data_IF_154501386005
#
_entry.id   IF_154501386005
#
_cell.length_a   1.000
_cell.length_b   1.000
_cell.length_c   1.000
_cell.angle_alpha   90.00
_cell.angle_beta   90.00
_cell.angle_gamma   90.00
#
_symmetry.space_group_name_H-M   'P 1'
#
loop_
_entity.id
_entity.type
_entity.pdbx_description
1 polymer ?
#
# COMPACT_ATOMS: atom_id res chain seq x y z
N UNK A 1 15.00 -61.30 0.22
CA UNK A 1 14.54 -61.62 -1.24
C UNK A 1 15.59 -60.10 -1.70
N UNK A 2 16.32 -60.19 -2.50
CA UNK A 2 17.40 -59.26 -2.72
C UNK A 2 17.07 -58.88 -4.31
N UNK A 3 15.94 -57.40 -4.35
CA UNK A 3 15.67 -56.92 -5.39
C UNK A 3 16.88 -55.99 -5.96
N UNK A 4 17.97 -56.95 -7.16
CA UNK A 4 18.60 -55.91 -7.92
C UNK A 4 18.47 -54.84 -8.94
N UNK A 5 18.91 -53.23 -8.38
CA UNK A 5 18.48 -52.31 -9.26
C UNK A 5 19.55 -52.68 -10.40
N UNK A 6 19.46 -53.09 -11.69
CA UNK A 6 20.89 -52.91 -12.32
C UNK A 6 20.92 -51.21 -12.68
N UNK A 7 21.26 -50.64 -12.12
CA UNK A 7 21.04 -49.28 -12.27
C UNK A 7 22.85 -48.75 -12.23
N UNK A 8 23.70 -48.37 -13.08
CA UNK A 8 24.64 -48.05 -12.89
C UNK A 8 25.32 -46.80 -11.81
N UNK A 9 25.81 -47.60 -11.02
CA UNK A 9 26.36 -46.78 -9.71
C UNK A 9 27.37 -45.94 -9.71
N UNK A 10 27.81 -44.60 -8.98
CA UNK A 10 28.76 -44.02 -8.90
C UNK A 10 29.08 -43.85 -7.53
N UNK A 11 30.25 -43.95 -7.30
CA UNK A 11 31.02 -43.34 -6.31
C UNK A 11 30.93 -41.60 -5.80
N UNK A 12 31.21 -41.53 -4.52
CA UNK A 12 31.06 -40.21 -3.99
C UNK A 12 31.73 -38.94 -4.66
N UNK A 13 33.23 -39.23 -5.66
CA UNK A 13 33.87 -38.48 -6.03
C UNK A 13 33.34 -38.58 -8.00
N UNK A 14 33.17 -39.81 -8.51
CA UNK A 14 32.43 -39.59 -9.42
C UNK A 14 31.27 -39.09 -9.91
N UNK A 15 30.61 -38.83 -8.94
CA UNK A 15 29.26 -38.03 -9.18
C UNK A 15 29.49 -36.22 -8.66
N UNK A 16 30.60 -36.05 -7.74
CA UNK A 16 31.16 -35.07 -7.55
C UNK A 16 31.48 -34.09 -9.28
N UNK A 17 32.72 -35.10 -9.80
CA UNK A 17 33.44 -34.70 -11.21
C UNK A 17 31.86 -34.81 -12.01
N UNK A 18 31.27 -35.90 -12.18
CA UNK A 18 29.85 -35.44 -13.35
C UNK A 18 29.54 -34.20 -12.83
N UNK A 19 28.74 -34.03 -11.76
CA UNK A 19 28.08 -33.04 -11.43
C UNK A 19 28.97 -31.31 -11.58
N UNK A 20 29.90 -31.22 -11.47
CA UNK A 20 31.09 -30.38 -11.29
C UNK A 20 30.83 -29.66 -9.56
N UNK A 21 30.00 -30.47 -8.55
CA UNK A 21 30.15 -30.29 -7.29
C UNK A 21 31.56 -30.91 -6.23
N UNK A 22 31.32 -30.32 -5.16
CA UNK A 22 32.19 -30.70 -4.28
C UNK A 22 31.32 -32.24 -3.40
N UNK A 23 32.85 -33.18 -2.84
CA UNK A 23 31.75 -33.83 -2.25
C UNK A 23 31.34 -33.80 -1.09
N UNK A 24 31.36 -32.72 -0.43
CA UNK A 24 30.51 -32.32 0.63
C UNK A 24 29.33 -31.69 0.01
N UNK A 25 29.48 -31.09 -0.57
CA UNK A 25 27.82 -30.47 -1.47
C UNK A 25 26.96 -32.19 -2.05
N UNK A 26 27.81 -32.82 -2.90
CA UNK A 26 27.09 -34.12 -3.16
C UNK A 26 26.62 -35.06 -1.42
N UNK A 27 26.89 -34.89 -0.35
CA UNK A 27 26.83 -35.75 0.18
C UNK A 27 25.63 -34.47 1.09
N UNK A 28 25.64 -33.75 1.06
CA UNK A 28 24.54 -32.41 1.68
C UNK A 28 22.89 -32.88 0.57
N UNK A 29 22.95 -32.65 -0.85
CA UNK A 29 21.84 -32.90 -1.88
C UNK A 29 21.27 -34.47 -1.09
N UNK A 30 22.54 -35.40 -0.84
CA UNK A 30 21.63 -36.51 -1.00
C UNK A 30 21.05 -37.12 0.47
N UNK A 31 21.19 -36.06 1.67
CA UNK A 31 20.80 -35.61 2.84
C UNK A 31 19.24 -34.63 2.44
N UNK A 32 19.54 -33.54 1.30
CA UNK A 32 17.88 -32.87 1.02
C UNK A 32 16.70 -33.92 -0.10
N UNK A 33 17.63 -35.15 -0.19
CA UNK A 33 17.01 -35.90 -0.76
C UNK A 33 17.02 -36.34 -2.56
N UNK A 34 17.74 -35.15 -3.00
CA UNK A 34 17.91 -34.35 -4.19
C UNK A 34 18.66 -35.78 -5.12
N UNK A 35 19.69 -36.55 -4.52
CA UNK A 35 20.94 -37.40 -4.96
C UNK A 35 20.62 -38.57 -4.67
N UNK A 36 20.33 -39.62 -5.06
CA UNK A 36 19.55 -41.40 -4.35
C UNK A 36 20.93 -41.94 -4.27
N UNK A 37 21.21 -42.58 -3.32
CA UNK A 37 21.86 -43.52 -2.19
C UNK A 37 21.37 -45.36 -2.45
N UNK A 38 22.47 -45.74 -3.42
CA UNK A 38 22.02 -47.22 -3.85
C UNK A 38 22.94 -47.61 -2.60
N UNK A 39 24.11 -47.18 -1.74
CA UNK A 39 24.29 -48.10 -1.17
C UNK A 39 25.78 -46.98 0.01
N UNK A 40 26.38 -47.42 0.85
CA UNK A 40 27.16 -46.13 1.45
C UNK A 40 28.51 -45.97 0.74
N UNK A 41 28.51 -44.62 0.51
CA UNK A 41 29.06 -44.12 -0.72
C UNK A 41 28.79 -44.25 -2.10
N UNK A 42 27.61 -44.68 -2.51
CA UNK A 42 27.58 -44.71 -3.74
C UNK A 42 26.11 -44.43 -3.97
N UNK A 43 25.73 -44.00 -5.44
CA UNK A 43 24.83 -43.15 -5.65
C UNK A 43 24.05 -43.86 -7.20
N UNK A 44 22.75 -43.69 -6.87
CA UNK A 44 22.21 -44.08 -8.52
C UNK A 44 22.10 -42.90 -9.43
N UNK A 45 23.02 -43.56 -10.43
CA UNK A 45 23.41 -42.22 -11.68
C UNK A 45 22.19 -41.17 -11.97
N UNK A 46 21.79 -42.38 -12.82
CA UNK A 46 19.95 -41.88 -13.82
C UNK A 46 19.10 -41.16 -12.87
N UNK A 47 18.73 -41.80 -12.05
CA UNK A 47 18.03 -40.82 -11.54
C UNK A 47 18.45 -39.60 -10.79
N UNK A 48 19.67 -39.65 -9.71
CA UNK A 48 20.58 -38.47 -9.13
C UNK A 48 20.26 -37.55 -10.04
N UNK A 49 20.90 -37.58 -11.22
CA UNK A 49 21.07 -36.67 -11.99
C UNK A 49 20.07 -36.02 -12.65
N UNK A 50 18.96 -36.90 -12.91
CA UNK A 50 17.72 -36.43 -13.25
C UNK A 50 16.89 -35.39 -12.49
N UNK A 51 17.24 -35.88 -11.31
CA UNK A 51 16.61 -35.51 -9.96
C UNK A 51 17.48 -33.65 -10.02
N UNK A 52 18.33 -33.89 -9.98
CA UNK A 52 19.45 -32.58 -9.86
C UNK A 52 19.05 -31.43 -11.01
N UNK A 53 19.28 -32.09 -12.27
CA UNK A 53 18.45 -31.16 -12.98
C UNK A 53 16.68 -30.42 -12.84
N UNK A 54 16.33 -30.98 -12.49
CA UNK A 54 14.77 -30.72 -11.95
C UNK A 54 15.18 -29.54 -11.00
N UNK A 55 15.59 -30.41 -10.12
CA UNK A 55 16.03 -29.30 -8.59
C UNK A 55 16.50 -28.09 -9.21
N UNK A 56 17.13 -27.68 -10.03
CA UNK A 56 17.96 -26.64 -10.80
C UNK A 56 17.01 -25.96 -11.49
N UNK A 57 16.05 -26.33 -12.15
CA UNK A 57 14.97 -25.99 -12.94
C UNK A 57 13.71 -25.29 -12.03
N UNK A 58 13.59 -25.84 -10.84
CA UNK A 58 12.97 -25.72 -10.51
C UNK A 58 13.11 -24.13 -9.17
N UNK A 59 14.21 -24.31 -8.76
CA UNK A 59 14.92 -23.01 -8.19
C UNK A 59 15.45 -22.21 -9.20
N UNK A 60 15.41 -21.85 -10.36
CA UNK A 60 15.57 -21.04 -11.16
C UNK A 60 14.05 -20.37 -11.90
N UNK A 61 13.53 -21.23 -12.40
CA UNK A 61 12.19 -20.99 -12.41
C UNK A 61 11.32 -20.21 -11.20
N UNK A 62 11.29 -20.83 -9.87
CA UNK A 62 11.03 -20.20 -9.01
C UNK A 62 11.28 -18.31 -8.23
N UNK A 63 12.77 -18.69 -8.47
CA UNK A 63 13.63 -16.86 -8.12
C UNK A 63 13.00 -16.01 -9.06
N UNK A 64 12.85 -16.54 -10.51
CA UNK A 64 12.78 -15.61 -11.77
C UNK A 64 11.45 -15.00 -11.27
N UNK A 65 10.28 -16.11 -11.22
CA UNK A 65 8.56 -15.71 -11.37
C UNK A 65 8.73 -14.79 -10.02
N UNK A 66 9.34 -15.03 -8.86
CA UNK A 66 9.32 -14.34 -7.63
C UNK A 66 10.03 -12.96 -7.70
N UNK A 67 11.13 -13.10 -8.19
CA UNK A 67 11.57 -11.83 -9.04
C UNK A 67 10.73 -10.39 -10.03
N UNK A 68 9.96 -11.36 -11.03
CA UNK A 68 8.89 -10.81 -11.66
C UNK A 68 8.06 -10.49 -10.79
N UNK A 69 7.58 -11.18 -9.88
CA UNK A 69 5.90 -10.76 -8.91
C UNK A 69 6.31 -9.80 -8.65
N UNK A 70 7.64 -9.75 -7.39
CA UNK A 70 7.88 -8.99 -6.47
C UNK A 70 7.81 -7.42 -7.25
N UNK A 71 8.95 -6.93 -8.55
CA UNK A 71 8.62 -5.99 -9.53
C UNK A 71 7.61 -5.54 -9.69
N UNK A 72 6.49 -6.70 -10.13
CA UNK A 72 5.18 -6.00 -10.40
C UNK A 72 4.53 -5.39 -9.48
N UNK A 73 4.83 -5.70 -8.18
CA UNK A 73 4.17 -5.09 -7.04
C UNK A 73 4.61 -4.23 -6.58
N UNK A 74 6.06 -3.54 -6.93
CA UNK A 74 6.81 -2.27 -6.85
C UNK A 74 6.47 -1.61 -7.49
N UNK A 75 6.07 -1.90 -8.84
CA UNK A 75 6.31 -0.77 -10.12
C UNK A 75 4.63 -0.51 -10.18
N UNK A 76 3.53 -0.94 -9.62
CA UNK A 76 2.18 -1.14 -9.32
C UNK A 76 2.18 -0.09 -8.04
N UNK A 77 2.99 -0.23 -7.35
CA UNK A 77 2.44 0.73 -6.00
C UNK A 77 3.35 2.09 -6.23
N UNK A 78 4.55 2.28 -7.01
CA UNK A 78 5.31 3.18 -7.33
C UNK A 78 4.28 4.22 -7.89
N UNK A 79 2.91 3.48 -9.13
CA UNK A 79 2.09 3.90 -9.84
C UNK A 79 1.05 4.59 -9.09
N UNK A 80 0.78 3.69 -7.79
CA UNK A 80 -0.49 4.66 -7.00
C UNK A 80 0.28 5.57 -6.13
N UNK A 81 1.35 5.57 -5.93
CA UNK A 81 2.51 6.74 -4.86
C UNK A 81 1.62 8.14 -6.25
N UNK A 82 2.60 7.81 -7.50
CA UNK A 82 2.58 8.95 -8.34
C UNK A 82 0.91 9.64 -8.90
N UNK A 83 0.25 8.17 -8.96
CA UNK A 83 -1.40 9.09 -8.80
C UNK A 83 -1.67 9.77 -7.34
N UNK A 84 -1.52 8.94 -6.04
CA UNK A 84 -2.08 10.07 -4.93
C UNK A 84 -1.04 11.40 -4.95
N UNK A 85 -0.29 11.80 -5.32
CA UNK A 85 0.82 12.90 -5.66
C UNK A 85 0.18 13.81 -6.18
N UNK A 86 -0.29 13.56 -7.95
CA UNK A 86 -1.31 13.91 -8.62
C UNK A 86 -2.77 14.65 -8.36
N UNK A 87 -3.32 13.85 -7.13
CA UNK A 87 -4.49 14.17 -6.92
C UNK A 87 -4.07 15.01 -5.42
N UNK A 88 -3.19 15.16 -4.79
CA UNK A 88 -3.05 16.34 -3.67
C UNK A 88 -2.33 17.33 -4.63
N UNK A 89 -2.04 17.45 -5.36
CA UNK A 89 -1.42 18.56 -6.77
C UNK A 89 -2.37 19.32 -7.12
N UNK A 90 -3.69 18.60 -7.32
CA UNK A 90 -5.25 19.06 -7.84
C UNK A 90 -5.51 18.98 -6.61
N UNK A 91 -5.50 19.17 -5.38
CA UNK A 91 -6.16 19.78 -4.79
C UNK A 91 -7.67 19.04 -3.98
N UNK A 92 -7.55 17.37 -4.83
CA UNK A 92 -8.48 16.86 -4.90
C UNK A 92 -8.19 15.88 -3.08
N UNK A 93 -7.59 15.86 -2.52
CA UNK A 93 -6.77 14.76 -1.61
C UNK A 93 -6.18 15.56 -0.41
N UNK A 94 -6.96 15.47 0.79
CA UNK A 94 -7.03 16.14 1.90
C UNK A 94 -6.65 15.33 2.99
N UNK A 95 -6.07 15.67 4.34
CA UNK A 95 -6.03 14.73 5.67
C UNK A 95 -7.18 15.15 6.23
N UNK A 96 -7.38 13.62 6.52
CA UNK A 96 -8.93 13.68 7.40
C UNK A 96 -8.47 14.49 8.44
N UNK A 97 -7.52 15.26 9.56
CA UNK A 97 -7.01 16.01 10.25
C UNK A 97 -7.44 17.62 9.70
N UNK A 98 -7.11 17.79 8.52
CA UNK A 98 -7.15 18.94 8.00
C UNK A 98 -8.47 19.25 7.71
N UNK A 99 -9.13 18.32 7.31
CA UNK A 99 -10.73 18.17 6.58
C UNK A 99 -11.66 18.61 8.18
N UNK A 100 -11.30 17.75 9.09
CA UNK A 100 -11.86 18.23 10.65
C UNK A 100 -11.83 19.65 11.28
N UNK A 101 -10.30 19.76 10.87
CA UNK A 101 -10.17 21.32 11.60
C UNK A 101 -11.15 22.34 10.85
N UNK A 102 -10.92 22.24 9.70
CA UNK A 102 -11.73 23.21 8.56
C UNK A 102 -13.28 23.09 8.99
N UNK A 103 -13.73 21.74 9.10
CA UNK A 103 -15.21 21.64 9.56
C UNK A 103 -15.21 21.96 10.69
N UNK A 104 -14.87 21.98 11.49
CA UNK A 104 -15.04 22.17 13.01
C UNK A 104 -14.85 24.06 13.22
N UNK A 105 -14.11 24.68 12.52
CA UNK A 105 -13.87 26.26 12.33
C UNK A 105 -15.21 26.80 11.79
N UNK A 106 -16.13 26.18 10.72
CA UNK A 106 -17.16 26.46 9.71
C UNK A 106 -18.22 26.28 10.98
N UNK A 107 -18.79 24.94 11.40
CA UNK A 107 -19.85 25.00 12.48
C UNK A 107 -19.38 26.00 13.68
N UNK A 108 -18.64 26.16 14.55
CA UNK A 108 -18.21 26.79 14.90
C UNK A 108 -18.74 28.35 14.66
N UNK A 109 -18.57 28.87 13.97
CA UNK A 109 -19.09 30.30 13.30
C UNK A 109 -20.34 30.09 13.09
N UNK A 110 -21.30 29.31 12.18
CA UNK A 110 -22.46 28.98 11.99
C UNK A 110 -22.92 28.91 13.42
N UNK A 111 -22.89 28.40 14.39
CA UNK A 111 -23.14 28.31 15.76
C UNK A 111 -23.27 29.64 16.64
N UNK A 112 -22.22 30.26 16.45
CA UNK A 112 -22.13 31.86 16.91
C UNK A 112 -23.17 32.58 16.42
N UNK A 113 -23.13 32.20 15.41
CA UNK A 113 -24.01 33.59 14.13
C UNK A 113 -25.76 32.80 14.36
N UNK A 114 -25.79 31.96 14.02
CA UNK A 114 -27.41 31.38 14.89
C UNK A 114 -27.92 31.63 16.17
N UNK A 115 -26.42 31.31 17.21
CA UNK A 115 -26.86 32.24 18.36
C UNK A 115 -26.86 33.54 18.40
N UNK A 116 -26.83 34.33 17.76
CA UNK A 116 -26.73 36.00 17.41
C UNK A 116 -28.04 36.19 17.27
N UNK A 117 -28.82 35.09 16.26
CA UNK A 117 -29.90 36.35 16.00
C UNK A 117 -31.29 36.14 16.62
N UNK A 118 -31.33 35.47 18.08
CA UNK A 118 -32.63 35.75 18.63
C UNK A 118 -31.95 37.03 19.45
N UNK A 119 -30.98 37.80 19.94
CA UNK A 119 -30.29 38.99 20.28
C UNK A 119 -30.38 40.09 19.49
N UNK A 120 -30.01 39.85 18.04
CA UNK A 120 -30.36 40.72 16.65
C UNK A 120 -31.76 41.11 16.47
N UNK A 121 -32.78 39.85 16.30
CA UNK A 121 -34.04 39.95 15.66
C UNK A 121 -35.11 40.64 17.25
N UNK A 122 -34.79 40.34 18.41
CA UNK A 122 -35.59 40.64 19.36
C UNK A 122 -36.27 42.26 19.52
N UNK A 123 -35.18 42.90 19.40
CA UNK A 123 -35.32 44.18 19.25
C UNK A 123 -36.07 45.08 18.01
N UNK A 124 -35.64 44.24 16.41
CA UNK A 124 -35.98 44.59 15.31
C UNK A 124 -37.69 44.29 15.38
N UNK A 125 -38.13 42.69 16.40
CA UNK A 125 -39.56 42.45 16.06
C UNK A 125 -40.30 43.68 16.78
N UNK A 126 -39.83 43.87 18.11
CA UNK A 126 -40.87 44.28 18.72
C UNK A 126 -41.69 45.41 18.17
N UNK A 127 -43.51 45.36 18.41
CA UNK A 127 -44.27 46.12 17.59
C UNK A 127 -44.39 46.33 16.52
N UNK A 128 -44.07 45.00 15.49
CA UNK A 128 -44.10 44.46 14.37
C UNK A 128 -45.66 43.56 14.80
N UNK A 129 -46.40 43.71 13.92
CA UNK A 129 -47.63 42.72 13.92
C UNK A 129 -48.29 42.03 12.72
N UNK A 130 -47.48 42.55 11.43
CA UNK A 130 -47.72 41.62 10.20
C UNK A 130 -46.74 40.53 10.04
N UNK A 131 -47.32 39.45 9.89
CA UNK A 131 -46.65 38.35 9.62
C UNK A 131 -46.04 38.08 9.30
N UNK A 132 -46.32 38.72 7.83
CA UNK A 132 -45.48 38.44 6.53
C UNK A 132 -44.27 39.32 6.34
N UNK A 133 -44.14 40.09 7.38
CA UNK A 133 -43.11 40.98 8.08
C UNK A 133 -42.07 40.28 8.43
N UNK A 134 -42.99 39.59 9.60
CA UNK A 134 -41.80 39.17 10.45
C UNK A 134 -41.11 37.73 10.03
N UNK A 135 -41.71 37.10 9.00
CA UNK A 135 -41.51 35.74 8.51
C UNK A 135 -40.33 36.43 7.45
N UNK A 136 -40.72 37.79 6.82
CA UNK A 136 -39.48 38.05 5.83
C UNK A 136 -38.04 38.60 6.21
N UNK A 137 -38.15 38.80 7.76
CA UNK A 137 -36.76 39.24 8.62
C UNK A 137 -36.33 37.99 9.09
N UNK A 138 -37.41 36.89 9.84
CA UNK A 138 -36.39 35.53 10.70
C UNK A 138 -35.90 34.79 9.39
N UNK A 139 -36.90 34.65 7.65
CA UNK A 139 -36.28 33.91 6.54
C UNK A 139 -34.82 34.48 6.06
N UNK A 140 -34.69 35.80 5.97
CA UNK A 140 -33.48 36.42 5.50
C UNK A 140 -32.04 36.34 6.54
N UNK A 141 -32.24 36.35 7.66
CA UNK A 141 -30.88 36.29 8.44
C UNK A 141 -31.02 34.65 8.15
N UNK A 142 -31.68 33.75 8.91
CA UNK A 142 -31.69 32.05 8.22
C UNK A 142 -30.74 32.15 7.11
N UNK A 143 -31.24 32.35 6.05
CA UNK A 143 -30.73 32.35 4.82
C UNK A 143 -29.24 33.09 4.57
N UNK A 144 -28.78 34.08 5.36
CA UNK A 144 -27.46 35.00 5.32
C UNK A 144 -27.01 34.27 6.06
N UNK A 145 -27.02 33.72 7.09
CA UNK A 145 -26.55 31.85 8.17
C UNK A 145 -25.90 31.13 7.24
N UNK A 146 -27.35 30.66 6.54
CA UNK A 146 -26.91 29.17 5.80
C UNK A 146 -25.73 29.46 4.45
N UNK A 147 -25.67 31.02 3.68
CA UNK A 147 -24.83 31.18 2.53
C UNK A 147 -23.80 31.65 3.30
N UNK A 148 -23.33 32.11 4.28
CA UNK A 148 -22.22 32.15 4.82
C UNK A 148 -21.69 30.80 5.08
N UNK A 149 -22.79 29.93 5.66
CA UNK A 149 -22.06 28.13 5.73
C UNK A 149 -21.77 27.36 4.10
N UNK A 150 -22.40 28.19 2.91
CA UNK A 150 -22.37 27.52 2.10
C UNK A 150 -21.33 27.97 0.90
N UNK A 151 -20.60 29.34 0.80
CA UNK A 151 -20.20 29.76 0.73
C UNK A 151 -18.45 29.68 0.91
N UNK A 152 -18.09 28.90 1.53
CA UNK A 152 -16.75 28.84 2.23
C UNK A 152 -16.02 27.98 0.97
N UNK A 153 -14.68 28.47 0.86
CA UNK A 153 -13.88 28.35 -0.12
C UNK A 153 -12.97 27.24 -0.13
N UNK A 154 -12.85 26.44 -1.01
CA UNK A 154 -11.95 24.77 -0.77
C UNK A 154 -10.46 25.32 -0.96
N UNK A 155 -10.01 26.30 -1.37
CA UNK A 155 -8.60 27.08 -1.05
C UNK A 155 -8.09 26.85 0.50
N UNK A 156 -8.96 26.38 1.52
CA UNK A 156 -8.44 26.86 2.58
C UNK A 156 -8.33 25.36 3.15
N UNK A 157 -8.28 24.41 2.36
CA UNK A 157 -7.60 23.10 2.70
C UNK A 157 -6.01 23.19 1.61
N UNK A 158 -5.94 23.51 0.74
CA UNK A 158 -4.68 23.63 -0.13
C UNK A 158 -3.25 24.64 0.72
N UNK A 159 -4.13 25.45 1.77
CA UNK A 159 -2.72 25.85 2.38
C UNK A 159 -1.43 24.79 3.07
N UNK A 160 -2.38 23.78 3.37
CA UNK A 160 -1.56 22.94 4.37
C UNK A 160 -1.38 21.73 3.79
N UNK A 161 -1.48 21.62 2.30
CA UNK A 161 -1.38 20.16 1.39
C UNK A 161 0.12 20.29 1.06
N UNK A 162 1.04 21.18 1.03
CA UNK A 162 2.50 21.21 0.96
C UNK A 162 3.40 20.64 1.76
N UNK A 163 2.67 20.20 3.25
CA UNK A 163 3.36 19.79 4.03
C UNK A 163 2.78 17.85 3.73
N UNK A 164 2.40 17.82 3.10
CA UNK A 164 2.01 15.99 2.40
C UNK A 164 2.65 15.64 1.55
N UNK A 165 3.30 16.70 0.59
CA UNK A 165 3.79 16.17 -0.45
C UNK A 165 5.48 16.20 -0.20
N UNK A 166 5.97 17.26 1.04
CA UNK A 166 7.07 17.01 1.38
C UNK A 166 7.56 16.11 1.83
N UNK A 167 6.94 15.01 3.09
CA UNK A 167 6.61 13.59 3.90
C UNK A 167 6.81 12.43 3.12
N UNK A 168 6.28 12.90 1.62
CA UNK A 168 5.40 11.88 1.20
C UNK A 168 7.15 11.14 0.07
N UNK A 169 7.88 13.03 -0.40
CA UNK A 169 9.20 12.50 -1.36
C UNK A 169 10.35 12.57 -0.25
N UNK A 170 10.18 12.39 0.88
CA UNK A 170 11.40 12.14 2.07
C UNK A 170 11.52 10.34 1.77
N UNK A 171 10.48 9.78 1.88
CA UNK A 171 10.96 8.51 1.87
C UNK A 171 11.17 7.55 0.80
N UNK A 172 11.20 8.59 0.01
CA UNK A 172 11.82 7.99 -1.67
C UNK A 172 13.79 7.93 -1.40
N UNK A 173 14.26 8.40 -0.34
CA UNK A 173 15.62 8.82 0.10
C UNK A 173 16.80 7.64 0.15
N UNK A 174 16.55 6.34 0.30
CA UNK A 174 17.34 4.93 0.93
C UNK A 174 17.24 3.92 -0.16
N UNK A 175 17.18 4.08 -1.23
CA UNK A 175 17.09 2.86 -1.93
C UNK A 175 18.20 2.85 -3.24
N UNK A 176 19.65 3.59 -2.48
CA UNK A 176 20.68 2.83 -3.50
C UNK A 176 21.66 2.26 -3.06
N UNK A 177 21.80 0.84 -2.73
CA UNK A 177 23.25 0.14 -2.18
C UNK A 177 22.99 -1.17 -3.03
#
# INVERSE_FOLDING_TARGET
MSTEAKGTTFTTHQIANILGLSPRRVQQLAEEGVLIRASKGKYLAAESVQNFIRSLQTKEGKAEVDFFEERAKHEKAKREKAELHLAVMKGTLHRAEDVEWVMDDMIAAFRTKVLSLPSKLAPQLLGKTNQGEILGMLTREVSEALTELSDYDGFLFNNKNENFIGEVDADDGHDNQ
#
